data_IF_358164994014
#
_entry.id   IF_358164994014
#
_cell.length_a   1.000
_cell.length_b   1.000
_cell.length_c   1.000
_cell.angle_alpha   90.00
_cell.angle_beta   90.00
_cell.angle_gamma   90.00
#
_symmetry.space_group_name_H-M   'P 1'
#
loop_
_entity.id
_entity.type
_entity.pdbx_description
1 polymer ?
#
# COMPACT_ATOMS: atom_id res chain seq x y z
N UNK A 1 -6.59 9.94 8.32
CA UNK A 1 -6.25 8.81 7.59
C UNK A 1 -5.60 9.34 6.49
N UNK A 2 -4.16 8.59 6.07
CA UNK A 2 -3.84 8.78 4.94
C UNK A 2 -4.00 8.79 3.37
N UNK A 3 -3.73 9.94 2.50
CA UNK A 3 -4.88 9.36 1.28
C UNK A 3 -3.59 9.25 0.56
N UNK A 4 -3.39 8.70 -0.61
CA UNK A 4 -2.86 8.67 -2.53
C UNK A 4 -2.52 10.05 -2.87
N UNK A 5 -3.34 11.07 -2.64
CA UNK A 5 -3.06 12.51 -3.23
C UNK A 5 -2.50 13.17 -2.38
N UNK A 6 -2.72 12.70 -0.91
CA UNK A 6 -1.63 13.94 0.07
C UNK A 6 -0.26 13.30 -0.04
N UNK A 7 -0.23 11.78 -0.09
CA UNK A 7 1.13 10.96 0.10
C UNK A 7 2.08 11.65 -1.56
N UNK A 8 1.35 11.24 -2.42
CA UNK A 8 1.56 11.56 -3.85
C UNK A 8 1.84 13.02 -4.22
N UNK A 9 1.79 13.65 -3.79
CA UNK A 9 2.03 15.54 -3.63
C UNK A 9 3.23 15.27 -3.14
N UNK A 10 3.52 15.02 -2.02
CA UNK A 10 4.90 14.88 -1.48
C UNK A 10 5.67 14.62 -1.86
N UNK A 11 5.53 13.24 -2.49
CA UNK A 11 6.86 12.35 -3.23
C UNK A 11 6.89 12.92 -4.12
N UNK A 12 5.79 13.66 -5.40
CA UNK A 12 6.74 14.65 -6.40
C UNK A 12 7.44 15.80 -5.80
N UNK A 13 6.70 16.87 -4.66
CA UNK A 13 7.50 18.12 -4.34
C UNK A 13 8.91 18.07 -3.58
N UNK A 14 8.61 16.75 -2.61
CA UNK A 14 10.17 16.32 -1.53
C UNK A 14 10.98 15.06 -2.79
N UNK A 15 10.63 14.57 -3.21
CA UNK A 15 11.22 13.72 -3.41
C UNK A 15 11.23 13.52 -5.51
N UNK A 16 11.97 14.30 -5.87
CA UNK A 16 11.45 14.11 -7.52
C UNK A 16 12.56 13.24 -7.78
N UNK A 17 12.92 12.69 -7.58
CA UNK A 17 13.61 11.28 -8.27
C UNK A 17 12.83 9.80 -8.01
N UNK A 18 11.53 9.71 -6.88
CA UNK A 18 10.95 9.10 -7.01
C UNK A 18 9.79 8.69 -8.28
N UNK A 19 9.77 7.64 -8.46
CA UNK A 19 9.07 7.47 -9.72
C UNK A 19 8.30 6.07 -9.60
N UNK A 20 9.10 5.30 -8.79
CA UNK A 20 8.45 3.94 -8.64
C UNK A 20 8.26 3.92 -6.61
N UNK A 21 7.44 4.57 -6.41
CA UNK A 21 6.68 4.94 -4.70
C UNK A 21 5.49 4.28 -4.26
N UNK A 22 4.66 3.48 -5.00
CA UNK A 22 3.83 2.44 -4.75
C UNK A 22 3.92 1.78 -3.58
N UNK A 23 5.01 1.57 -3.40
CA UNK A 23 5.32 1.05 -1.68
C UNK A 23 5.19 1.73 -0.95
N UNK A 24 5.92 2.64 -1.13
CA UNK A 24 5.94 3.46 -0.15
C UNK A 24 4.55 4.68 0.24
N UNK A 25 4.02 4.67 -0.78
CA UNK A 25 2.52 4.99 -0.53
C UNK A 25 1.54 3.81 0.50
N UNK A 26 1.83 2.37 0.21
CA UNK A 26 1.07 1.48 0.63
C UNK A 26 1.87 1.88 2.01
N UNK A 27 2.68 1.72 2.36
CA UNK A 27 2.90 1.74 4.06
C UNK A 27 2.69 2.57 4.50
N UNK A 28 2.72 4.07 4.05
CA UNK A 28 2.21 5.08 4.77
C UNK A 28 0.56 5.05 5.21
N UNK A 29 0.17 4.27 3.98
CA UNK A 29 -1.64 4.51 4.16
C UNK A 29 -1.86 2.97 5.40
N UNK A 30 -1.07 2.18 5.57
CA UNK A 30 -1.13 0.96 6.39
C UNK A 30 -0.99 1.14 7.38
N UNK A 31 -0.13 2.02 7.60
CA UNK A 31 0.75 2.03 8.98
C UNK A 31 0.51 3.29 9.99
N UNK A 32 -0.58 4.54 8.63
CA UNK A 32 -0.76 5.77 9.21
C UNK A 32 0.26 6.77 9.70
N UNK A 33 1.56 6.24 8.79
CA UNK A 33 2.69 7.75 8.71
C UNK A 33 3.07 8.19 7.88
N UNK A 34 4.26 9.57 8.09
CA UNK A 34 3.98 10.20 6.54
C UNK A 34 4.91 9.62 5.61
N UNK A 35 5.17 10.27 4.58
CA UNK A 35 5.86 9.49 3.09
C UNK A 35 7.17 9.42 3.75
N UNK A 36 7.76 10.52 4.35
CA UNK A 36 9.44 10.40 4.95
C UNK A 36 9.47 9.16 5.51
N UNK A 37 8.82 9.15 6.64
CA UNK A 37 9.17 8.01 7.48
C UNK A 37 8.90 6.38 6.92
N UNK A 38 7.88 6.19 6.24
CA UNK A 38 7.47 5.16 5.51
C UNK A 38 8.50 4.86 4.48
N UNK A 39 9.39 6.09 3.70
CA UNK A 39 10.75 5.83 3.00
C UNK A 39 11.70 5.45 3.76
N UNK A 40 11.52 5.89 4.85
CA UNK A 40 13.04 6.01 5.72
C UNK A 40 12.64 3.96 5.84
N UNK A 41 11.97 4.07 6.05
CA UNK A 41 11.77 2.10 6.66
C UNK A 41 11.78 1.37 5.90
N UNK A 42 11.44 1.87 4.83
CA UNK A 42 11.84 0.77 3.32
C UNK A 42 13.49 1.22 2.56
N UNK A 43 14.17 2.18 3.16
CA UNK A 43 15.31 2.35 2.71
C UNK A 43 15.96 1.53 3.44
N UNK A 44 15.79 1.30 4.72
CA UNK A 44 16.52 0.08 5.65
C UNK A 44 16.22 -1.35 5.23
N UNK A 45 15.42 -1.50 4.63
CA UNK A 45 14.96 -2.98 4.02
C UNK A 45 15.91 -3.17 2.30
N UNK A 46 16.60 -1.73 2.08
CA UNK A 46 17.41 -1.59 1.31
C UNK A 46 16.96 -0.95 -0.07
N UNK A 47 15.58 -0.47 0.11
CA UNK A 47 15.15 0.49 -1.24
C UNK A 47 15.82 1.54 -1.82
N UNK A 48 15.58 1.68 -3.07
CA UNK A 48 16.44 2.86 -3.63
C UNK A 48 15.65 3.74 -4.43
N UNK A 49 16.02 5.02 -4.32
CA UNK A 49 15.16 5.70 -5.34
C UNK A 49 14.89 5.37 -7.08
N UNK A 50 13.74 5.53 -7.11
CA UNK A 50 13.55 5.04 -8.73
C UNK A 50 13.25 3.45 -8.67
N UNK A 51 14.09 2.61 -7.72
CA UNK A 51 13.32 0.99 -7.90
C UNK A 51 12.26 0.50 -7.27
N UNK A 52 11.58 -0.45 -7.61
CA UNK A 52 10.78 -1.18 -7.61
C UNK A 52 11.01 -1.72 -5.72
N UNK A 53 10.20 -2.19 -5.30
CA UNK A 53 10.48 -2.52 -3.59
C UNK A 53 9.97 -4.12 -4.03
N UNK A 54 10.89 -5.19 -3.09
CA UNK A 54 10.43 -6.32 -3.20
C UNK A 54 8.86 -6.57 -1.67
N UNK A 55 7.99 -7.42 -2.27
CA UNK A 55 7.00 -7.42 -1.19
C UNK A 55 7.11 -7.76 0.17
N UNK A 56 8.50 -8.80 0.34
CA UNK A 56 8.99 -9.03 1.76
C UNK A 56 9.77 -7.31 2.23
N UNK A 57 9.97 -6.53 1.72
CA UNK A 57 10.61 -5.03 2.30
C UNK A 57 9.41 -4.59 2.98
N UNK A 58 8.50 -4.65 1.97
CA UNK A 58 7.08 -3.94 2.55
C UNK A 58 6.74 -4.32 3.84
N UNK A 59 6.37 -5.55 3.95
CA UNK A 59 5.90 -6.53 4.99
C UNK A 59 6.71 -6.29 5.94
N UNK A 60 8.38 -6.43 6.22
CA UNK A 60 8.83 -6.13 6.73
C UNK A 60 9.26 -4.75 7.87
N UNK A 61 9.14 -3.79 7.13
CA UNK A 61 8.80 -2.44 6.86
C UNK A 61 7.78 -2.02 7.85
N UNK A 62 6.41 -2.79 7.60
CA UNK A 62 4.84 -3.16 8.41
C UNK A 62 5.38 -3.19 9.58
N UNK A 63 6.09 -4.38 9.96
CA UNK A 63 6.63 -5.40 10.92
C UNK A 63 7.07 -4.73 11.90
N UNK A 64 8.23 -3.57 11.31
CA UNK A 64 8.91 -2.72 12.46
C UNK A 64 8.39 -1.71 12.79
N UNK A 65 7.07 -1.19 12.19
CA UNK A 65 6.28 -0.19 12.11
C UNK A 65 4.83 -0.73 13.48
N UNK A 66 5.02 -1.71 14.13
CA UNK A 66 3.99 -2.03 15.02
C UNK A 66 2.53 -3.02 13.56
N UNK A 67 2.78 -3.81 12.84
CA UNK A 67 1.92 -4.22 12.52
C UNK A 67 1.46 -5.26 11.82
N UNK A 68 0.87 -6.63 11.97
CA UNK A 68 1.45 -7.56 11.60
C UNK A 68 0.06 -8.42 10.32
N UNK A 69 0.99 -9.06 9.56
CA UNK A 69 -0.24 -9.59 8.19
C UNK A 69 -0.76 -10.50 8.41
N UNK A 70 -1.87 -11.18 7.82
CA UNK A 70 -2.27 -12.46 7.33
C UNK A 70 -3.31 -12.17 6.15
N UNK A 71 -2.95 -13.17 5.42
CA UNK A 71 -3.30 -14.01 4.35
C UNK A 71 -4.83 -13.59 4.23
N UNK A 72 -5.94 -13.04 3.22
CA UNK A 72 -7.00 -12.51 3.47
C UNK A 72 -7.85 -13.70 2.64
N UNK A 73 -9.08 -14.11 3.47
CA UNK A 73 -9.55 -15.78 3.41
C UNK A 73 -10.93 -15.14 2.85
N UNK A 74 -11.40 -13.87 2.68
CA UNK A 74 -12.62 -13.26 2.42
C UNK A 74 -12.86 -13.38 1.03
N UNK A 75 -13.84 -12.95 0.31
CA UNK A 75 -14.31 -12.91 -1.18
C UNK A 75 -13.31 -11.85 -1.95
N UNK A 76 -12.81 -12.25 -2.60
CA UNK A 76 -11.44 -11.66 -3.66
C UNK A 76 -12.34 -10.78 -5.17
N UNK A 77 -11.97 -9.30 -5.01
CA UNK A 77 -11.89 -8.61 -5.71
C UNK A 77 -11.44 -9.42 -7.34
N UNK A 78 -11.88 -9.45 -8.90
CA UNK A 78 -11.18 -9.73 -9.62
C UNK A 78 -9.54 -8.96 -10.00
N UNK A 79 -10.61 -7.46 -10.03
CA UNK A 79 -9.38 -6.23 -10.88
C UNK A 79 -10.03 -4.88 -8.86
N UNK A 80 -8.66 -3.83 -9.43
CA UNK A 80 -8.55 -2.83 -8.67
C UNK A 80 -9.53 -1.94 -8.62
N UNK A 81 -10.38 -2.00 -10.10
CA UNK A 81 -11.25 -1.15 -10.11
C UNK A 81 -12.39 -1.49 -9.32
N UNK A 82 -12.93 -2.97 -8.73
CA UNK A 82 -13.68 -3.28 -7.71
C UNK A 82 -13.30 -3.28 -6.70
N UNK A 83 -12.58 -3.43 -5.89
CA UNK A 83 -11.44 -3.66 -4.83
C UNK A 83 -12.21 -3.04 -3.91
N UNK A 84 -12.83 -1.83 -3.96
CA UNK A 84 -12.96 -1.08 -2.45
C UNK A 84 -14.77 -1.59 -2.48
N UNK A 85 -15.34 -1.95 -3.91
CA UNK A 85 -16.71 -2.71 -3.88
C UNK A 85 -17.24 -3.55 -2.79
N UNK A 86 -15.77 -4.51 -3.22
CA UNK A 86 -15.94 -6.09 -2.82
C UNK A 86 -15.02 -6.35 -1.32
N UNK A 87 -14.25 -6.11 -0.63
CA UNK A 87 -13.62 -5.83 0.01
C UNK A 87 -14.98 -5.14 1.54
N UNK A 88 -14.31 -5.97 2.52
CA UNK A 88 -15.40 -5.33 3.91
C UNK A 88 -14.84 -3.49 3.68
N UNK A 89 -15.63 -3.06 4.44
CA UNK A 89 -15.84 -1.52 4.70
C UNK A 89 -14.92 -0.91 5.91
N UNK A 90 -14.50 -1.80 6.61
CA UNK A 90 -13.67 -1.82 7.76
C UNK A 90 -12.03 -2.67 7.38
N UNK A 91 -11.03 -1.98 8.07
CA UNK A 91 -9.71 -2.66 7.59
C UNK A 91 -8.92 -1.77 7.03
N UNK A 92 -7.75 -2.89 6.78
CA UNK A 92 -6.63 -2.29 5.91
C UNK A 92 -6.13 -3.05 5.08
N UNK A 93 -6.32 -3.59 3.76
CA UNK A 93 -5.80 -4.76 3.00
C UNK A 93 -4.91 -4.19 1.68
N UNK A 94 -3.81 -5.50 1.90
CA UNK A 94 -2.45 -4.88 0.75
C UNK A 94 -2.86 -5.35 -0.01
N UNK A 95 -3.27 -4.96 -1.74
CA UNK A 95 -3.39 -5.82 -2.55
C UNK A 95 -2.49 -6.20 -3.65
N UNK A 96 -2.20 -7.25 -3.85
CA UNK A 96 -0.78 -7.20 -5.05
C UNK A 96 -1.36 -7.57 -6.36
N UNK A 97 -1.08 -6.99 -7.56
CA UNK A 97 -1.29 -6.89 -8.65
C UNK A 97 0.42 -6.87 -9.33
N UNK A 98 0.27 -7.85 -11.12
CA UNK A 98 1.60 -7.54 -11.51
C UNK A 98 2.18 -6.48 -11.56
N UNK A 99 3.48 -6.08 -10.32
CA UNK A 99 4.44 -4.99 -10.40
C UNK A 99 4.09 -4.15 -9.75
N UNK A 100 3.05 -4.45 -8.99
CA UNK A 100 2.38 -3.13 -8.09
C UNK A 100 1.56 -3.42 -7.15
N UNK A 101 1.51 -2.56 -5.95
CA UNK A 101 0.93 -2.92 -4.78
C UNK A 101 0.35 -1.92 -4.37
N UNK A 102 -1.41 -2.20 -3.81
CA UNK A 102 -2.26 -1.36 -3.44
C UNK A 102 -2.82 -1.18 -2.38
N UNK A 103 -3.75 -0.25 -1.62
CA UNK A 103 -3.94 -0.39 -0.60
C UNK A 103 -5.68 -0.03 -0.57
N UNK A 104 -6.63 -0.75 0.48
CA UNK A 104 -7.56 -0.21 0.67
C UNK A 104 -7.99 -0.12 1.65
N UNK A 105 -8.24 0.54 2.49
CA UNK A 105 -8.51 1.34 3.87
C UNK A 105 -9.94 1.71 3.77
N UNK A 106 -10.64 0.79 4.69
CA UNK A 106 -12.01 1.62 5.61
C UNK A 106 -13.12 1.25 3.88
N UNK A 107 -12.95 0.85 2.96
CA UNK A 107 -13.58 0.77 1.72
C UNK A 107 -13.10 1.76 0.97
N UNK A 108 -11.93 2.25 0.58
CA UNK A 108 -11.48 3.27 0.08
C UNK A 108 -10.07 3.17 -0.47
N UNK A 109 -9.93 3.08 -1.72
CA UNK A 109 -8.82 2.27 -2.77
C UNK A 109 -7.57 3.54 -2.69
N UNK A 110 -6.66 3.28 -1.81
CA UNK A 110 -5.86 4.71 -1.59
C UNK A 110 -4.71 4.29 -2.76
N UNK A 111 -4.88 4.62 -4.23
CA UNK A 111 -3.92 4.45 -4.97
C UNK A 111 -4.88 5.53 -6.46
N UNK A 112 -3.81 5.16 -7.42
CA UNK A 112 -3.86 6.45 -9.06
C UNK A 112 -5.28 5.19 -9.48
N UNK A 113 -4.71 4.41 -9.48
CA UNK A 113 -6.00 3.48 -9.76
C UNK A 113 -7.25 3.73 -9.77
N UNK A 114 -7.66 4.60 -8.17
CA UNK A 114 -8.44 4.96 -7.87
C UNK A 114 -9.07 6.02 -8.82
N UNK A 115 -8.59 6.61 -9.46
CA UNK A 115 -8.78 7.31 -10.29
C UNK A 115 -8.84 7.13 -12.01
N UNK A 116 -8.26 5.84 -12.09
CA UNK A 116 -8.54 5.56 -13.55
C UNK A 116 -9.30 4.52 -13.89
N UNK A 117 -9.75 3.49 -13.02
CA UNK A 117 -10.58 2.68 -12.78
C UNK A 117 -9.69 1.45 -13.28
N UNK A 118 -8.58 1.15 -12.89
CA UNK A 118 -8.01 0.08 -13.52
C UNK A 118 -8.42 -1.02 -13.60
N UNK A 119 -7.88 -1.98 -14.60
CA UNK A 119 -8.66 -3.60 -14.82
C UNK A 119 -7.32 -4.85 -14.37
N UNK A 120 -6.37 -3.95 -13.75
CA UNK A 120 -5.28 -4.75 -13.05
C UNK A 120 -5.70 -5.84 -12.48
N UNK A 121 -5.87 -6.94 -12.68
CA UNK A 121 -5.73 -8.12 -12.11
C UNK A 121 -5.01 -8.12 -10.45
N UNK A 122 -6.06 -8.30 -9.32
CA UNK A 122 -5.60 -8.51 -8.34
C UNK A 122 -5.05 -10.43 -7.79
N UNK A 123 -3.76 -10.27 -7.72
CA UNK A 123 -3.42 -11.69 -7.29
C UNK A 123 -3.14 -11.82 -5.91
N UNK A 124 -3.13 -11.45 -5.02
CA UNK A 124 -2.77 -11.34 -3.95
C UNK A 124 -3.45 -10.36 -2.57
N UNK A 125 -4.19 -10.55 -1.57
CA UNK A 125 -4.65 -9.49 -0.64
C UNK A 125 -4.07 -10.16 0.82
N UNK A 126 -3.63 -9.04 1.68
CA UNK A 126 -2.80 -9.23 2.44
C UNK A 126 -3.68 -8.34 3.49
N UNK A 127 -4.41 -8.86 4.79
CA UNK A 127 -5.16 -7.77 5.79
C UNK A 127 -3.78 -7.67 6.81
N UNK A 128 -3.96 -5.96 7.26
CA UNK A 128 -2.54 -5.25 8.11
C UNK A 128 -3.48 -4.91 9.10
N UNK A 129 -2.90 -5.12 9.95
CA UNK A 129 -3.41 -5.10 11.73
C UNK A 129 -2.44 -4.65 12.33
N UNK A 130 -2.68 -4.12 13.45
CA UNK A 130 -1.91 -3.51 14.31
C UNK A 130 -1.54 -4.68 15.62
N UNK A 131 -0.30 -4.74 15.72
CA UNK A 131 0.11 -5.97 17.15
C UNK A 131 -0.17 -6.04 18.02
N UNK A 132 -0.83 -6.98 18.95
CA UNK A 132 -1.44 -7.22 19.99
C UNK A 132 -3.01 -6.56 20.13
N UNK A 133 -3.43 -7.00 19.07
CA UNK A 133 -5.16 -6.81 19.15
C UNK A 133 -5.64 -7.84 18.98
#
# INVERSE_FOLDING_TARGET
>A
MRTYEALSLVARKQYPKENNYCAVIAVAVAADVSYGKARSYLFKEGRKDGKGTPPLWTYNALEKLGYAKAEYSGRYPKTLATAARILPKRGTFALHTRGHISVVQDGVLQDWAALTGSRKRVLLITEIKPKGI
#
